data_IF_826004116141
#
_entry.id   IF_826004116141
#
_cell.length_a   1.000
_cell.length_b   1.000
_cell.length_c   1.000
_cell.angle_alpha   90.00
_cell.angle_beta   90.00
_cell.angle_gamma   90.00
#
_symmetry.space_group_name_H-M   'P 1'
#
loop_
_entity.id
_entity.type
_entity.pdbx_description
1 polymer ?
#
# COMPACT_ATOMS: atom_id res chain seq x y z
N UNK A 1 6.62 -26.71 44.28
CA UNK A 1 5.46 -27.24 44.37
C UNK A 1 4.17 -25.64 43.68
N UNK A 2 3.47 -26.59 43.36
CA UNK A 2 2.41 -26.71 43.06
C UNK A 2 0.99 -25.60 44.07
N UNK A 3 -0.03 -25.27 43.35
CA UNK A 3 -0.67 -25.53 42.30
C UNK A 3 -1.78 -24.18 42.48
N UNK A 4 -2.80 -24.08 41.69
CA UNK A 4 -2.78 -24.55 40.16
C UNK A 4 -4.01 -23.80 39.09
N UNK A 5 -4.43 -23.81 38.77
CA UNK A 5 -4.94 -23.31 37.71
C UNK A 5 -6.25 -22.84 37.57
N UNK A 6 -6.54 -22.27 36.71
CA UNK A 6 -8.46 -21.87 36.52
C UNK A 6 -8.28 -21.96 34.51
N UNK A 7 -9.20 -23.14 33.90
CA UNK A 7 -9.20 -22.92 32.35
C UNK A 7 -10.81 -23.43 32.52
N UNK A 8 -11.70 -22.86 31.73
CA UNK A 8 -13.45 -22.95 30.92
C UNK A 8 -13.28 -21.99 29.68
N UNK A 9 -13.15 -22.24 28.39
CA UNK A 9 -13.86 -23.18 27.59
C UNK A 9 -15.47 -23.73 27.71
N UNK A 10 -15.84 -23.25 26.51
CA UNK A 10 -17.60 -22.90 26.12
C UNK A 10 -17.17 -22.98 24.50
N UNK A 11 -17.14 -24.71 24.00
CA UNK A 11 -17.43 -24.93 22.87
C UNK A 11 -18.29 -26.26 22.76
N UNK A 12 -19.37 -25.88 22.08
CA UNK A 12 -20.34 -26.76 21.42
C UNK A 12 -21.56 -26.38 20.79
N UNK A 13 -21.41 -26.03 19.41
CA UNK A 13 -22.07 -27.94 18.42
C UNK A 13 -23.37 -27.72 18.18
N UNK A 14 -23.98 -27.68 16.76
CA UNK A 14 -25.29 -28.05 16.38
C UNK A 14 -25.04 -27.89 15.12
N UNK A 15 -24.97 -29.22 14.39
CA UNK A 15 -24.97 -28.96 12.54
C UNK A 15 -26.08 -30.16 12.43
N UNK A 16 -26.88 -30.20 11.43
CA UNK A 16 -28.15 -31.10 10.90
C UNK A 16 -28.10 -30.98 9.69
N UNK A 17 -28.64 -32.09 8.53
CA UNK A 17 -27.66 -32.17 6.97
C UNK A 17 -28.79 -33.62 6.93
N UNK A 18 -28.94 -33.83 5.73
CA UNK A 18 -30.34 -34.34 5.04
C UNK A 18 -31.23 -34.04 5.03
N UNK A 19 -32.22 -34.42 3.87
CA UNK A 19 -32.38 -34.48 2.91
C UNK A 19 -33.82 -34.44 1.59
N UNK A 20 -33.93 -34.39 1.05
CA UNK A 20 -34.88 -34.80 0.02
C UNK A 20 -35.25 -34.18 -1.51
N UNK A 21 -35.33 -34.72 -2.31
CA UNK A 21 -35.87 -34.79 -3.56
C UNK A 21 -37.01 -34.58 -4.29
N UNK A 22 -36.79 -33.62 -5.21
CA UNK A 22 -37.71 -34.34 -6.56
C UNK A 22 -38.68 -33.62 -7.37
N UNK A 23 -37.91 -33.16 -8.45
CA UNK A 23 -38.91 -33.13 -9.91
C UNK A 23 -40.08 -32.37 -10.31
N UNK A 24 -40.29 -31.64 -11.55
CA UNK A 24 -41.04 -30.98 -12.02
C UNK A 24 -42.54 -31.27 -12.01
N UNK A 25 -43.99 -31.24 -12.25
CA UNK A 25 -43.97 -30.41 -13.53
C UNK A 25 -45.39 -29.70 -13.95
N UNK A 26 -45.32 -29.14 -14.90
CA UNK A 26 -47.16 -28.35 -15.49
C UNK A 26 -47.88 -27.29 -14.93
N UNK A 27 -48.06 -26.33 -16.08
CA UNK A 27 -48.93 -25.29 -16.31
C UNK A 27 -50.45 -26.07 -15.66
N UNK A 28 -51.12 -24.56 -15.06
CA UNK A 28 -52.58 -24.40 -14.80
C UNK A 28 -52.56 -22.83 -15.22
N UNK A 29 -53.15 -22.38 -16.16
CA UNK A 29 -53.80 -20.65 -16.45
C UNK A 29 -55.16 -20.64 -15.52
N UNK A 30 -55.08 -19.58 -15.26
CA UNK A 30 -56.25 -18.56 -15.18
C UNK A 30 -56.20 -16.93 -15.42
N UNK A 31 -57.15 -16.78 -15.62
CA UNK A 31 -56.84 -14.97 -15.96
C UNK A 31 -58.28 -14.34 -14.67
N UNK A 32 -57.78 -13.58 -14.16
CA UNK A 32 -58.54 -12.79 -12.79
C UNK A 32 -58.11 -11.51 -12.48
N UNK A 33 -58.59 -10.46 -13.15
CA UNK A 33 -59.00 -8.87 -12.59
C UNK A 33 -58.08 -7.95 -12.56
N UNK A 34 -58.08 -6.91 -13.79
CA UNK A 34 -57.69 -5.69 -13.59
C UNK A 34 -57.23 -4.98 -12.20
N UNK A 35 -56.13 -4.53 -11.78
CA UNK A 35 -55.88 -3.44 -10.78
C UNK A 35 -55.04 -2.54 -11.11
N UNK A 36 -55.81 -1.29 -10.65
CA UNK A 36 -55.45 0.35 -11.20
C UNK A 36 -54.04 0.37 -11.61
N UNK A 37 -53.70 1.29 -12.47
CA UNK A 37 -52.20 1.43 -12.98
C UNK A 37 -51.88 2.94 -12.19
N UNK A 38 -51.32 2.43 -10.64
CA UNK A 38 -50.46 3.11 -9.89
C UNK A 38 -48.97 3.67 -10.85
N UNK A 39 -49.01 4.72 -11.25
CA UNK A 39 -47.65 5.05 -11.67
C UNK A 39 -46.42 5.45 -10.66
N UNK A 40 -45.82 3.96 -10.61
CA UNK A 40 -44.50 4.12 -9.42
C UNK A 40 -43.76 5.07 -10.62
N UNK A 41 -43.73 6.36 -10.26
CA UNK A 41 -42.51 6.99 -10.17
C UNK A 41 -41.04 5.83 -10.03
N UNK A 42 -39.95 5.46 -11.36
CA UNK A 42 -39.40 5.02 -11.24
C UNK A 42 -38.33 6.00 -11.10
N UNK A 43 -38.19 5.62 -9.33
CA UNK A 43 -36.77 6.28 -8.70
C UNK A 43 -35.53 6.67 -9.98
N UNK A 44 -35.27 8.04 -9.80
CA UNK A 44 -33.94 8.22 -10.74
C UNK A 44 -32.99 7.33 -10.09
N UNK A 45 -32.09 6.40 -11.37
CA UNK A 45 -31.00 5.76 -11.05
C UNK A 45 -30.19 5.91 -9.70
N UNK A 46 -30.19 5.54 -9.06
CA UNK A 46 -28.99 6.21 -8.32
C UNK A 46 -27.69 6.22 -9.01
N UNK A 47 -27.02 7.00 -8.82
CA UNK A 47 -26.05 7.50 -9.58
C UNK A 47 -25.24 6.79 -8.53
N UNK A 48 -24.63 5.49 -9.25
CA UNK A 48 -23.65 5.02 -8.11
C UNK A 48 -22.19 5.28 -9.09
N UNK A 49 -21.60 6.57 -8.09
CA UNK A 49 -20.16 6.73 -8.29
C UNK A 49 -19.28 5.95 -8.39
N UNK A 50 -18.07 6.29 -9.29
CA UNK A 50 -17.43 5.47 -9.99
C UNK A 50 -16.67 4.50 -8.66
N UNK A 51 -17.17 3.28 -9.39
CA UNK A 51 -15.94 2.13 -7.97
C UNK A 51 -14.95 1.99 -8.82
N UNK A 52 -14.16 1.77 -7.67
CA UNK A 52 -12.75 1.77 -7.93
C UNK A 52 -12.51 0.12 -8.04
N UNK A 53 -11.81 0.12 -9.30
CA UNK A 53 -11.07 -0.94 -9.70
C UNK A 53 -10.33 -1.65 -8.89
N UNK A 54 -10.32 -3.29 -8.59
CA UNK A 54 -9.30 -3.88 -7.57
C UNK A 54 -8.08 -3.47 -7.66
N UNK A 55 -7.14 -2.93 -8.73
CA UNK A 55 -6.08 -2.33 -8.88
C UNK A 55 -6.17 -1.22 -7.85
N UNK A 56 -7.34 0.08 -8.43
CA UNK A 56 -7.44 1.37 -7.00
C UNK A 56 -7.31 0.67 -5.97
N UNK A 57 -8.42 -0.12 -5.56
CA UNK A 57 -8.34 -0.46 -3.98
C UNK A 57 -7.07 -0.91 -3.59
N UNK A 58 -6.40 -1.72 -4.39
CA UNK A 58 -4.94 -1.89 -3.59
C UNK A 58 -4.04 -0.66 -3.27
N UNK A 59 -3.79 0.01 -4.38
CA UNK A 59 -2.99 1.31 -4.25
C UNK A 59 -3.85 2.18 -3.32
N UNK A 60 -5.18 2.27 -3.02
CA UNK A 60 -5.62 3.48 -2.16
C UNK A 60 -5.60 2.93 -0.91
N UNK A 61 -5.55 1.25 -0.84
CA UNK A 61 -5.16 0.64 1.00
C UNK A 61 -3.57 0.49 1.18
N UNK A 62 -2.91 0.74 -0.04
CA UNK A 62 -1.11 0.74 0.57
C UNK A 62 -0.76 2.29 0.44
N UNK A 63 -1.28 3.36 -0.05
CA UNK A 63 -0.89 5.06 -0.38
C UNK A 63 -1.76 5.53 1.02
N UNK A 64 -3.27 5.38 0.63
CA UNK A 64 -3.91 6.00 1.34
C UNK A 64 -5.09 5.40 2.57
N UNK A 65 -4.11 4.76 3.62
CA UNK A 65 -4.84 3.84 3.91
C UNK A 65 -6.02 4.62 5.27
N UNK A 66 -5.98 6.25 5.54
CA UNK A 66 -7.10 6.70 5.91
C UNK A 66 -8.24 6.82 5.09
N UNK A 67 -7.92 7.11 3.77
CA UNK A 67 -8.76 7.46 2.95
C UNK A 67 -9.56 6.54 2.18
N UNK A 68 -8.81 5.19 2.30
CA UNK A 68 -9.37 3.72 2.05
C UNK A 68 -10.26 3.53 3.17
N UNK A 69 -10.25 3.43 4.35
CA UNK A 69 -11.14 3.22 6.24
C UNK A 69 -12.14 4.40 5.57
N UNK A 70 -12.25 5.54 5.58
CA UNK A 70 -13.45 6.19 4.99
C UNK A 70 -14.13 6.29 3.97
N UNK A 71 -13.69 5.61 2.64
CA UNK A 71 -14.48 5.07 1.69
C UNK A 71 -15.13 4.13 1.99
N UNK A 72 -15.19 3.13 3.18
CA UNK A 72 -16.09 2.38 3.64
C UNK A 72 -17.31 3.05 4.31
N UNK A 73 -18.55 2.58 3.53
CA UNK A 73 -19.79 2.82 4.19
C UNK A 73 -19.52 2.73 6.21
N UNK A 74 -20.14 3.54 7.40
CA UNK A 74 -19.64 3.30 8.40
C UNK A 74 -20.11 4.40 9.00
N UNK A 75 -20.28 4.87 10.43
CA UNK A 75 -20.65 5.88 11.02
C UNK A 75 -19.30 7.13 10.42
N UNK A 76 -18.30 6.26 10.62
CA UNK A 76 -17.01 7.55 10.35
C UNK A 76 -17.24 8.03 9.00
N UNK A 77 -17.74 7.57 8.26
CA UNK A 77 -17.99 7.79 6.92
C UNK A 77 -18.81 8.46 6.30
N UNK A 78 -20.22 8.55 7.18
CA UNK A 78 -20.95 9.50 7.24
C UNK A 78 -21.19 10.58 7.65
N UNK A 79 -20.26 10.67 9.27
CA UNK A 79 -19.92 12.10 9.36
C UNK A 79 -19.18 13.01 8.30
N UNK A 80 -17.85 12.15 7.72
CA UNK A 80 -17.37 13.03 6.80
C UNK A 80 -18.28 13.26 5.93
N UNK A 81 -18.95 12.19 5.21
CA UNK A 81 -19.64 12.86 4.27
C UNK A 81 -20.76 13.93 4.76
N UNK A 82 -21.53 14.07 5.71
CA UNK A 82 -22.51 15.12 6.63
C UNK A 82 -21.59 16.78 6.96
N UNK A 83 -20.32 16.67 6.91
CA UNK A 83 -19.77 17.25 7.28
C UNK A 83 -20.06 18.61 6.20
N UNK A 84 -20.30 20.29 7.01
CA UNK A 84 -20.75 21.10 6.10
C UNK A 84 -19.22 21.73 5.51
N UNK A 85 -18.01 21.82 6.78
CA UNK A 85 -16.79 22.27 5.90
C UNK A 85 -15.97 21.60 5.19
N UNK A 86 -16.11 19.84 5.37
CA UNK A 86 -15.95 19.21 3.84
C UNK A 86 -16.64 19.30 2.96
N UNK A 87 -17.81 19.58 2.84
CA UNK A 87 -19.16 19.97 1.64
C UNK A 87 -18.69 21.00 1.10
N UNK A 88 -18.19 22.09 1.66
CA UNK A 88 -18.38 23.77 1.24
C UNK A 88 -16.15 23.32 0.70
N UNK A 89 -15.29 22.67 0.86
CA UNK A 89 -13.93 22.45 0.97
C UNK A 89 -13.89 21.56 -0.84
N UNK A 90 -15.19 20.71 -0.72
CA UNK A 90 -15.60 19.56 -2.28
C UNK A 90 -15.61 20.47 -2.96
N UNK A 91 -17.05 21.27 -2.94
CA UNK A 91 -17.44 22.74 -3.53
C UNK A 91 -16.12 23.40 -4.32
N UNK A 92 -15.46 23.85 -3.66
CA UNK A 92 -14.59 24.92 -3.71
C UNK A 92 -13.47 24.33 -4.76
N UNK A 93 -12.71 23.18 -4.64
CA UNK A 93 -12.13 22.46 -5.24
C UNK A 93 -12.59 21.77 -6.25
N UNK A 94 -13.96 21.53 -6.67
CA UNK A 94 -14.55 21.21 -7.59
C UNK A 94 -14.83 22.17 -8.83
N UNK A 95 -15.35 23.43 -8.14
CA UNK A 95 -15.07 24.35 -9.43
C UNK A 95 -14.16 25.06 -9.84
N UNK A 96 -12.38 25.01 -8.79
CA UNK A 96 -11.45 24.79 -9.10
C UNK A 96 -10.70 23.84 -9.97
N UNK A 97 -11.55 22.81 -10.32
CA UNK A 97 -11.06 21.66 -11.61
C UNK A 97 -11.95 21.93 -12.85
N UNK A 98 -13.31 22.59 -12.91
CA UNK A 98 -14.47 22.54 -13.41
C UNK A 98 -13.51 23.50 -14.40
N UNK A 99 -13.17 24.89 -13.78
CA UNK A 99 -12.15 26.10 -14.92
C UNK A 99 -11.15 25.63 -15.41
N UNK A 100 -10.63 24.87 -14.75
CA UNK A 100 -9.03 24.40 -15.36
C UNK A 100 -9.08 23.25 -16.35
N UNK A 101 -10.65 22.77 -16.54
CA UNK A 101 -11.25 21.66 -16.94
C UNK A 101 -10.87 22.28 -18.88
N UNK A 102 -11.59 23.09 -18.50
CA UNK A 102 -12.15 23.81 -19.68
C UNK A 102 -10.95 24.75 -20.30
N UNK A 103 -10.33 25.55 -19.49
CA UNK A 103 -9.18 26.59 -19.41
C UNK A 103 -7.56 25.81 -20.01
N UNK A 104 -7.21 24.65 -19.50
CA UNK A 104 -5.76 24.42 -19.13
C UNK A 104 -5.73 23.46 -20.88
N UNK A 105 -4.74 24.72 -21.21
CA UNK A 105 -3.90 23.31 -22.43
C UNK A 105 -3.12 22.30 -22.43
N UNK A 106 -2.87 22.06 -21.17
CA UNK A 106 -1.77 21.13 -21.02
C UNK A 106 -2.15 20.33 -19.64
N UNK A 107 -1.47 19.42 -19.38
CA UNK A 107 -1.29 18.36 -18.08
C UNK A 107 -1.01 19.11 -17.22
N UNK A 108 0.14 19.73 -17.04
CA UNK A 108 0.66 20.48 -15.87
C UNK A 108 -0.13 21.47 -15.19
N UNK A 109 -1.06 22.51 -15.85
CA UNK A 109 -2.41 23.05 -15.53
C UNK A 109 -3.32 22.59 -14.90
N UNK A 110 -3.82 21.48 -15.35
CA UNK A 110 -4.62 20.30 -14.82
C UNK A 110 -4.42 19.74 -13.13
N UNK A 111 -2.77 19.54 -13.41
CA UNK A 111 -2.48 19.14 -12.17
C UNK A 111 -2.24 19.99 -10.84
N UNK A 112 -2.07 21.30 -11.49
CA UNK A 112 -1.80 22.43 -10.30
C UNK A 112 -3.15 22.30 -9.96
N UNK A 113 -4.17 22.62 -10.39
CA UNK A 113 -5.50 22.54 -10.37
C UNK A 113 -6.29 21.74 -9.39
N UNK A 114 -5.60 20.75 -9.44
CA UNK A 114 -6.06 19.16 -8.36
C UNK A 114 -5.04 19.10 -7.30
N UNK A 115 -3.94 19.98 -7.20
CA UNK A 115 -3.40 20.32 -5.71
C UNK A 115 -4.38 20.67 -4.59
N UNK A 116 -3.84 20.09 -3.47
CA UNK A 116 -4.38 20.50 -2.33
C UNK A 116 -3.55 21.80 -1.56
N UNK A 117 -4.16 22.86 -1.66
CA UNK A 117 -3.38 24.08 -1.41
C UNK A 117 -2.79 23.70 0.30
N UNK A 118 -1.71 24.53 1.14
CA UNK A 118 -1.52 24.84 2.11
C UNK A 118 -2.83 24.80 3.01
N UNK A 119 -3.82 25.87 2.53
CA UNK A 119 -4.91 26.49 2.95
C UNK A 119 -5.92 25.54 2.93
N UNK A 120 -6.22 24.39 1.92
CA UNK A 120 -7.57 23.39 1.90
C UNK A 120 -6.79 22.03 2.66
N UNK A 121 -5.21 21.57 3.31
CA UNK A 121 -5.11 21.19 3.97
C UNK A 121 -5.08 21.14 5.32
N UNK A 122 -4.66 22.19 6.06
CA UNK A 122 -5.23 23.23 7.24
C UNK A 122 -6.72 23.11 7.10
N UNK A 123 -7.70 23.29 6.38
CA UNK A 123 -8.92 23.40 6.82
C UNK A 123 -9.39 21.97 6.77
N UNK A 124 -9.11 20.91 6.14
CA UNK A 124 -9.73 19.65 6.59
C UNK A 124 -8.81 18.89 7.61
N UNK A 125 -7.90 19.46 7.98
CA UNK A 125 -6.96 18.84 9.41
C UNK A 125 -7.70 19.30 10.12
N UNK A 126 -8.18 21.16 10.35
CA UNK A 126 -9.08 21.26 11.35
C UNK A 126 -10.22 20.80 11.87
N UNK A 127 -10.92 20.45 10.52
CA UNK A 127 -12.00 19.57 10.68
C UNK A 127 -11.98 17.72 11.21
N UNK A 128 -10.92 17.59 10.57
CA UNK A 128 -10.76 16.43 11.36
C UNK A 128 -10.43 16.24 12.79
N UNK A 129 -9.73 17.56 13.17
CA UNK A 129 -9.84 17.44 14.99
C UNK A 129 -10.85 17.53 15.65
N UNK A 130 -11.48 19.21 15.03
CA UNK A 130 -12.63 18.81 15.52
C UNK A 130 -14.05 17.68 15.77
N UNK A 131 -14.13 16.76 14.26
CA UNK A 131 -14.69 15.48 14.89
C UNK A 131 -14.42 14.75 15.38
N UNK A 132 -12.95 14.60 15.61
CA UNK A 132 -12.59 13.92 16.34
C UNK A 132 -12.37 13.83 17.92
N UNK A 133 -12.96 15.24 18.33
CA UNK A 133 -13.02 15.53 19.51
C UNK A 133 -14.62 15.41 19.59
N UNK A 134 -16.08 15.74 18.69
CA UNK A 134 -17.10 16.03 18.91
C UNK A 134 -18.26 14.83 18.31
N UNK A 135 -17.30 13.98 17.84
CA UNK A 135 -18.16 12.36 17.26
C UNK A 135 -17.10 11.28 17.46
N UNK A 136 -18.29 10.21 18.40
CA UNK A 136 -17.81 8.87 19.14
C UNK A 136 -17.28 8.14 17.83
N UNK A 137 -17.64 8.16 16.87
CA UNK A 137 -17.20 7.42 15.55
C UNK A 137 -16.14 7.65 15.11
N UNK A 138 -15.94 8.83 15.36
CA UNK A 138 -14.46 9.36 14.77
C UNK A 138 -13.34 9.32 15.98
N UNK A 139 -13.85 9.46 16.94
CA UNK A 139 -12.78 9.05 17.85
C UNK A 139 -12.53 7.62 17.97
N UNK A 140 -13.30 7.07 18.21
CA UNK A 140 -13.39 5.13 18.23
C UNK A 140 -12.69 4.75 16.28
N UNK A 141 -12.55 5.51 15.33
CA UNK A 141 -11.65 5.24 13.87
C UNK A 141 -10.16 5.69 14.36
N UNK A 142 -9.83 6.87 15.14
CA UNK A 142 -8.49 7.48 15.53
C UNK A 142 -7.63 6.06 16.23
N UNK A 143 -8.82 5.72 17.52
CA UNK A 143 -8.55 4.53 18.33
C UNK A 143 -7.58 3.22 17.90
N UNK A 144 -8.69 3.40 16.65
CA UNK A 144 -8.56 1.90 16.01
C UNK A 144 -7.19 1.76 15.13
N UNK A 145 -7.34 2.70 14.67
CA UNK A 145 -5.85 3.10 13.58
C UNK A 145 -4.56 3.18 14.51
N UNK A 146 -4.16 3.63 15.78
CA UNK A 146 -3.89 3.46 16.69
C UNK A 146 -3.31 1.52 17.18
N UNK A 147 -4.20 1.03 17.73
CA UNK A 147 -4.80 -0.11 18.29
C UNK A 147 -4.11 -0.76 16.55
N UNK A 148 -4.05 -0.88 15.39
CA UNK A 148 -3.63 -1.69 14.46
C UNK A 148 -2.23 -0.80 14.13
N UNK A 149 -1.27 -0.10 14.57
CA UNK A 149 -0.37 0.82 14.20
C UNK A 149 -0.78 0.88 12.31
N UNK A 150 -1.46 1.62 12.36
CA UNK A 150 -1.74 2.04 11.10
C UNK A 150 -0.47 3.57 10.41
N UNK A 151 -0.28 4.05 11.67
CA UNK A 151 0.56 5.55 11.41
C UNK A 151 1.41 5.19 12.71
N UNK A 152 2.23 4.30 12.99
CA UNK A 152 3.04 4.27 13.93
C UNK A 152 3.88 5.53 14.46
N UNK A 153 4.64 6.09 13.52
CA UNK A 153 5.38 7.42 13.76
C UNK A 153 4.67 8.42 14.60
N UNK A 154 3.31 8.19 14.71
CA UNK A 154 2.20 9.15 15.70
C UNK A 154 1.61 8.52 16.64
N UNK A 155 1.73 7.13 16.74
CA UNK A 155 0.55 6.76 17.81
C UNK A 155 1.18 7.11 19.30
N UNK A 156 2.14 7.77 19.46
CA UNK A 156 2.57 8.58 21.10
C UNK A 156 1.65 9.96 20.76
N UNK A 157 0.97 10.45 19.52
CA UNK A 157 0.38 11.79 19.77
C UNK A 157 -0.93 11.72 20.34
N UNK A 158 -1.32 12.91 20.55
CA UNK A 158 -2.89 12.96 20.82
C UNK A 158 -3.60 12.60 19.59
N UNK A 159 -5.21 12.31 19.97
CA UNK A 159 -5.86 12.06 18.99
C UNK A 159 -5.94 12.81 17.78
N UNK A 160 -6.37 14.08 18.44
CA UNK A 160 -6.26 15.13 17.53
C UNK A 160 -5.16 15.74 16.31
N UNK A 161 -3.78 14.79 17.37
CA UNK A 161 -2.78 15.37 16.05
C UNK A 161 -2.55 14.36 15.44
N UNK A 162 -2.74 13.21 15.66
CA UNK A 162 -2.60 12.08 15.28
C UNK A 162 -3.44 12.28 13.53
N UNK A 163 -5.02 12.33 13.80
CA UNK A 163 -5.69 12.69 12.61
C UNK A 163 -4.96 13.69 11.88
N UNK A 164 -4.77 14.25 12.29
CA UNK A 164 -3.89 16.09 11.26
C UNK A 164 -3.22 15.37 10.73
N UNK A 165 -1.88 14.26 11.53
CA UNK A 165 -0.72 14.30 10.18
C UNK A 165 -1.34 12.84 9.84
N UNK A 166 -2.34 12.02 9.52
CA UNK A 166 -2.62 11.25 9.03
C UNK A 166 -3.18 11.68 8.08
N UNK A 167 -3.86 12.87 7.90
CA UNK A 167 -4.72 13.58 6.71
C UNK A 167 -3.48 14.52 5.82
N UNK A 168 -2.62 15.21 6.63
CA UNK A 168 -1.28 15.60 5.95
C UNK A 168 -0.47 14.68 5.37
N UNK A 169 -0.39 13.35 5.61
CA UNK A 169 0.27 12.72 4.73
C UNK A 169 -0.23 12.12 3.87
N UNK A 170 -1.93 11.51 3.27
CA UNK A 170 -2.19 11.42 2.33
C UNK A 170 -2.50 12.55 1.48
N UNK A 171 -2.59 13.45 1.93
CA UNK A 171 -2.88 14.73 1.28
C UNK A 171 -1.16 15.18 0.32
N UNK A 172 -0.48 14.78 0.87
CA UNK A 172 0.97 15.27 0.65
C UNK A 172 1.42 14.25 -0.41
N UNK A 173 0.91 12.86 -0.61
CA UNK A 173 1.17 11.64 -1.34
C UNK A 173 -0.27 12.51 -2.61
N UNK A 174 -0.71 13.00 -2.27
CA UNK A 174 -2.00 12.98 -3.48
C UNK A 174 -1.01 14.52 -4.41
N UNK A 175 -0.66 15.41 -3.87
CA UNK A 175 0.10 16.51 -4.29
C UNK A 175 1.06 15.52 -5.05
N UNK A 176 2.08 14.67 -4.58
CA UNK A 176 3.13 14.51 -4.90
C UNK A 176 3.15 13.27 -6.02
N UNK A 177 1.69 12.63 -6.16
CA UNK A 177 1.38 12.29 -7.69
C UNK A 177 1.03 13.20 -8.96
N UNK A 178 0.27 14.36 -8.59
CA UNK A 178 -0.17 15.12 -9.13
C UNK A 178 1.48 15.95 -9.90
N UNK A 179 2.39 16.26 -9.03
CA UNK A 179 3.51 16.73 -9.11
C UNK A 179 4.74 15.93 -10.11
N UNK A 180 4.60 14.71 -9.18
CA UNK A 180 5.47 13.92 -11.10
C UNK A 180 4.80 13.64 -12.22
N UNK A 181 3.46 12.91 -11.66
CA UNK A 181 2.40 12.27 -12.75
C UNK A 181 1.88 13.23 -13.89
N UNK A 182 1.79 14.59 -13.69
CA UNK A 182 1.17 15.32 -14.46
C UNK A 182 1.87 16.75 -14.72
N UNK A 183 2.91 16.76 -13.78
CA UNK A 183 3.21 18.52 -13.89
C UNK A 183 4.85 17.84 -14.70
N UNK A 184 4.97 16.90 -14.84
CA UNK A 184 6.70 16.30 -14.79
C UNK A 184 7.55 16.79 -13.31
N UNK A 185 7.35 17.02 -12.41
CA UNK A 185 8.30 17.50 -11.43
C UNK A 185 9.01 16.56 -11.02
N UNK A 186 10.48 16.25 -11.57
CA UNK A 186 11.66 16.05 -11.11
C UNK A 186 11.03 14.66 -9.92
N UNK A 187 11.04 13.43 -9.56
CA UNK A 187 10.36 12.81 -8.20
C UNK A 187 11.74 12.84 -7.32
N UNK A 188 12.49 11.99 -6.57
CA UNK A 188 13.44 11.78 -5.72
C UNK A 188 14.46 11.11 -6.75
N UNK A 189 14.04 10.15 -7.47
CA UNK A 189 14.68 9.20 -7.96
C UNK A 189 14.07 9.33 -9.62
N UNK A 190 14.37 10.29 -9.97
CA UNK A 190 14.12 10.53 -11.45
C UNK A 190 14.43 9.75 -12.82
N UNK A 191 15.46 8.96 -12.33
CA UNK A 191 16.40 7.84 -13.71
C UNK A 191 15.43 6.60 -13.40
N UNK A 192 14.15 6.38 -12.76
CA UNK A 192 13.24 5.17 -12.27
C UNK A 192 11.87 5.70 -12.08
N UNK A 193 11.46 6.81 -11.68
CA UNK A 193 10.13 6.98 -11.17
C UNK A 193 8.96 8.47 -11.62
N UNK A 194 10.55 8.89 -12.50
CA UNK A 194 9.36 10.01 -13.56
C UNK A 194 7.85 9.12 -14.02
N UNK A 195 7.75 11.05 -14.76
CA UNK A 195 6.10 10.41 -15.48
C UNK A 195 6.52 9.79 -17.07
N UNK A 196 5.75 9.20 -17.71
CA UNK A 196 6.01 8.81 -19.02
C UNK A 196 6.19 9.96 -20.11
N UNK A 197 5.35 10.83 -19.94
CA UNK A 197 5.45 11.79 -21.28
C UNK A 197 5.20 13.33 -20.69
N UNK A 198 5.40 14.42 -21.58
CA UNK A 198 5.71 15.30 -21.48
C UNK A 198 4.27 15.98 -20.90
N UNK A 199 4.18 16.96 -19.81
CA UNK A 199 2.83 17.37 -20.29
C UNK A 199 1.80 18.23 -20.79
N UNK A 200 2.59 18.61 -22.10
CA UNK A 200 2.32 19.40 -23.05
C UNK A 200 2.01 18.25 -24.43
N UNK A 201 2.06 16.91 -24.24
CA UNK A 201 2.27 15.50 -25.40
C UNK A 201 0.59 16.09 -25.28
N UNK A 202 -0.08 16.22 -26.70
CA UNK A 202 -1.51 15.89 -27.16
C UNK A 202 -2.04 14.62 -26.99
N UNK A 203 -1.36 13.69 -26.57
CA UNK A 203 -2.04 12.47 -26.67
C UNK A 203 -2.33 12.16 -24.80
N UNK A 204 -1.21 12.81 -24.31
CA UNK A 204 -1.44 12.34 -22.99
C UNK A 204 -2.24 13.72 -22.29
N UNK A 205 -2.39 14.86 -22.63
CA UNK A 205 -3.24 15.60 -22.15
C UNK A 205 -4.63 15.31 -22.68
N UNK A 206 -5.12 14.82 -23.72
CA UNK A 206 -6.44 14.40 -23.93
C UNK A 206 -6.98 12.53 -22.55
N UNK A 207 -5.48 11.88 -22.77
CA UNK A 207 -5.98 10.51 -21.20
C UNK A 207 -6.45 11.84 -19.89
N UNK A 208 -5.50 12.69 -19.79
CA UNK A 208 -6.25 13.63 -18.93
C UNK A 208 -6.97 14.13 -18.43
N UNK A 209 -7.79 14.90 -19.82
CA UNK A 209 -8.75 15.42 -19.63
C UNK A 209 -9.82 14.67 -19.64
N UNK A 210 -10.39 12.92 -20.25
CA UNK A 210 -10.96 12.21 -20.34
C UNK A 210 -10.92 11.59 -18.65
N UNK A 211 -9.73 11.74 -18.17
CA UNK A 211 -9.89 11.23 -16.86
C UNK A 211 -10.34 12.50 -15.50
N UNK A 212 -10.23 13.54 -16.50
CA UNK A 212 -10.79 14.62 -15.39
C UNK A 212 -12.02 14.80 -15.43
N UNK A 213 -12.78 14.68 -16.83
CA UNK A 213 -14.10 14.63 -17.37
C UNK A 213 -15.15 13.48 -16.17
N UNK A 214 -14.32 12.05 -15.73
CA UNK A 214 -14.51 11.26 -14.71
C UNK A 214 -14.66 11.74 -13.19
N UNK A 215 -13.39 12.25 -13.43
CA UNK A 215 -13.16 12.98 -11.71
C UNK A 215 -14.45 14.15 -11.31
N UNK A 216 -15.04 14.93 -12.21
CA UNK A 216 -15.62 16.08 -12.71
C UNK A 216 -17.37 14.96 -11.61
N UNK A 217 -17.36 14.25 -12.78
CA UNK A 217 -18.37 13.54 -12.22
C UNK A 217 -18.89 12.67 -10.61
N UNK A 218 -17.25 12.40 -10.59
CA UNK A 218 -17.46 11.56 -9.30
C UNK A 218 -17.69 12.23 -8.05
N UNK A 219 -17.38 14.17 -8.15
CA UNK A 219 -17.63 14.34 -6.99
C UNK A 219 -19.15 14.83 -6.54
N UNK A 220 -20.18 14.56 -7.27
CA UNK A 220 -21.38 14.94 -7.06
C UNK A 220 -21.98 14.25 -5.74
N UNK A 221 -22.13 14.39 -4.51
CA UNK A 221 -22.89 13.73 -3.14
C UNK A 221 -21.82 12.60 -2.46
N UNK A 222 -20.43 13.00 -2.64
CA UNK A 222 -19.43 11.82 -1.98
C UNK A 222 -18.40 12.39 -1.27
N UNK A 223 -17.67 11.56 -0.97
CA UNK A 223 -16.62 12.42 0.13
C UNK A 223 -15.56 13.49 -0.44
N UNK A 224 -15.44 14.35 0.53
CA UNK A 224 -14.98 15.19 -0.10
C UNK A 224 -13.27 15.35 -0.98
N UNK A 225 -12.85 14.53 -0.60
CA UNK A 225 -11.48 13.71 -1.06
C UNK A 225 -11.17 12.67 -2.39
N UNK A 226 -12.75 12.44 -2.87
CA UNK A 226 -13.11 11.29 -3.79
C UNK A 226 -12.54 11.62 -4.68
N UNK A 227 -12.88 12.80 -5.32
CA UNK A 227 -12.57 13.52 -6.93
C UNK A 227 -10.81 13.43 -6.80
N UNK A 228 -9.86 13.90 -5.70
CA UNK A 228 -8.52 14.09 -5.91
C UNK A 228 -8.11 12.56 -5.42
N UNK A 229 -8.92 12.10 -4.73
CA UNK A 229 -8.40 10.28 -4.88
C UNK A 229 -8.26 9.49 -5.68
N UNK A 230 -9.44 9.96 -6.53
CA UNK A 230 -9.46 9.17 -7.89
C UNK A 230 -8.89 9.82 -9.15
N UNK A 231 -8.70 11.05 -9.17
CA UNK A 231 -7.60 11.65 -9.75
C UNK A 231 -6.03 11.25 -9.38
N UNK A 232 -5.85 11.11 -8.19
CA UNK A 232 -4.15 10.48 -8.29
C UNK A 232 -4.12 9.03 -8.55
N UNK A 233 -5.00 8.21 -8.13
CA UNK A 233 -5.38 7.01 -9.02
C UNK A 233 -5.59 6.74 -10.32
N UNK A 234 -5.81 7.62 -11.13
CA UNK A 234 -5.60 8.17 -12.87
C UNK A 234 -4.45 8.27 -13.04
N UNK A 235 -3.96 9.36 -12.60
CA UNK A 235 -2.30 9.80 -12.90
C UNK A 235 -1.39 8.96 -12.85
N UNK A 236 -1.48 7.96 -11.92
CA UNK A 236 -0.69 6.65 -12.03
C UNK A 236 -0.69 5.68 -13.06
N UNK A 237 -2.31 5.43 -13.54
CA UNK A 237 -2.82 4.43 -14.30
C UNK A 237 -2.69 4.92 -15.58
N UNK A 238 -2.89 6.54 -15.84
CA UNK A 238 -2.48 7.01 -17.42
C UNK A 238 -0.91 6.72 -17.82
N UNK A 239 0.27 6.76 -16.71
CA UNK A 239 1.43 6.77 -16.45
C UNK A 239 2.00 5.56 -16.52
N UNK A 240 0.92 4.02 -16.20
CA UNK A 240 1.51 2.87 -16.19
C UNK A 240 2.33 2.51 -15.04
N UNK A 241 2.07 3.37 -13.83
CA UNK A 241 2.84 3.23 -12.90
C UNK A 241 1.93 2.50 -11.35
N UNK A 242 1.61 1.17 -12.01
CA UNK A 242 0.96 0.00 -11.26
C UNK A 242 1.97 -0.79 -10.22
N UNK A 243 2.89 -0.84 -10.21
CA UNK A 243 4.44 -1.04 -9.14
C UNK A 243 3.77 -1.73 -8.06
N UNK A 244 3.13 -0.91 -7.03
CA UNK A 244 3.09 -0.93 -5.46
C UNK A 244 1.76 -1.98 -6.33
N UNK A 245 1.40 -2.65 -6.90
CA UNK A 245 -0.25 -3.56 -6.78
C UNK A 245 0.32 -4.45 -6.86
N UNK A 246 0.97 -4.82 -8.18
CA UNK A 246 1.86 -5.84 -8.97
C UNK A 246 2.04 -7.58 -8.74
N UNK A 247 1.62 -7.55 -7.23
CA UNK A 247 2.14 -8.70 -6.27
C UNK A 247 1.06 -9.24 -5.15
N UNK A 248 0.44 -8.19 -5.11
CA UNK A 248 -0.41 -8.42 -3.77
C UNK A 248 -1.60 -9.06 -3.72
N UNK A 249 -1.76 -9.84 -3.20
CA UNK A 249 -1.35 -10.05 -1.29
C UNK A 249 0.12 -10.64 -1.58
N UNK A 250 0.84 -10.14 -0.70
CA UNK A 250 2.01 -10.88 -0.25
C UNK A 250 2.36 -11.72 0.28
N UNK A 251 1.50 -12.50 1.15
CA UNK A 251 1.05 -13.99 1.39
C UNK A 251 0.59 -15.11 0.02
N UNK A 252 0.24 -14.67 -0.55
CA UNK A 252 -0.12 -15.87 -2.01
C UNK A 252 1.07 -15.81 -2.83
N UNK A 253 0.78 -16.36 -4.07
CA UNK A 253 1.54 -16.39 -5.44
C UNK A 253 2.79 -17.17 -4.93
N UNK A 254 4.09 -16.46 -5.12
CA UNK A 254 5.03 -16.98 -4.76
C UNK A 254 5.48 -16.76 -3.50
N UNK A 255 5.07 -16.36 -2.19
CA UNK A 255 4.99 -16.34 -1.47
C UNK A 255 4.10 -17.56 -0.70
N UNK A 256 3.27 -17.82 -1.37
CA UNK A 256 2.05 -19.01 -0.49
C UNK A 256 2.79 -19.98 0.05
N UNK A 257 4.31 -20.65 -0.10
CA UNK A 257 4.60 -21.52 0.42
C UNK A 257 5.37 -21.13 1.27
N UNK A 258 6.35 -20.54 1.24
CA UNK A 258 7.14 -19.63 2.88
C UNK A 258 5.79 -19.40 3.69
N UNK A 259 5.19 -18.79 3.52
CA UNK A 259 4.00 -18.08 4.43
C UNK A 259 3.27 -19.42 5.02
N UNK A 260 2.63 -20.51 4.70
CA UNK A 260 2.30 -21.88 5.15
C UNK A 260 3.58 -22.18 6.50
N UNK A 261 4.64 -21.91 6.11
CA UNK A 261 5.93 -22.88 6.06
C UNK A 261 6.14 -21.95 7.65
N UNK A 262 6.07 -20.57 7.56
CA UNK A 262 5.99 -19.64 9.04
C UNK A 262 5.15 -19.75 10.28
N UNK A 263 4.11 -20.08 9.56
CA UNK A 263 3.12 -20.85 10.84
C UNK A 263 3.72 -22.42 11.71
N UNK A 264 4.54 -22.79 11.28
CA UNK A 264 5.26 -24.20 11.91
C UNK A 264 6.79 -23.82 12.06
N UNK A 265 7.26 -23.03 12.10
CA UNK A 265 8.96 -22.97 12.60
C UNK A 265 8.50 -22.88 13.80
N UNK A 266 9.89 -23.73 14.70
CA UNK A 266 10.34 -23.27 15.81
C UNK A 266 11.33 -22.32 15.99
N UNK A 267 11.56 -20.98 16.37
CA UNK A 267 11.92 -19.55 15.73
C UNK A 267 13.06 -19.56 16.89
N UNK A 268 12.72 -20.46 18.17
CA UNK A 268 13.97 -20.91 19.18
C UNK A 268 15.20 -21.43 18.42
N UNK A 269 15.72 -22.38 17.26
CA UNK A 269 16.04 -22.75 16.49
C UNK A 269 16.72 -22.23 15.49
N UNK A 270 16.38 -20.39 15.59
CA UNK A 270 17.27 -19.61 14.63
C UNK A 270 17.77 -18.51 15.09
N UNK A 271 19.17 -18.13 14.79
CA UNK A 271 19.49 -16.91 15.88
C UNK A 271 18.72 -15.54 15.22
N UNK A 272 18.20 -15.46 13.62
CA UNK A 272 17.37 -14.35 12.95
C UNK A 272 16.32 -14.80 12.63
N UNK A 273 15.40 -13.91 12.41
CA UNK A 273 14.16 -14.47 11.87
C UNK A 273 14.53 -14.49 10.39
N UNK A 274 14.71 -13.73 10.14
CA UNK A 274 15.55 -13.89 8.12
C UNK A 274 16.63 -13.40 7.47
N UNK A 275 16.93 -13.76 6.95
CA UNK A 275 17.79 -13.12 5.80
C UNK A 275 17.39 -12.73 4.58
N UNK A 276 17.58 -11.05 4.65
CA UNK A 276 17.25 -9.92 3.56
C UNK A 276 18.63 -9.85 2.70
N UNK A 277 18.48 -10.21 1.71
CA UNK A 277 19.11 -9.97 0.74
C UNK A 277 19.02 -8.23 -0.65
N UNK A 278 19.00 -7.55 -0.19
CA UNK A 278 19.13 -6.39 -1.35
C UNK A 278 19.36 -6.62 -2.71
N UNK A 279 18.23 -6.30 -3.59
CA UNK A 279 18.91 -6.54 -5.00
C UNK A 279 19.67 -5.56 -5.59
N UNK A 280 19.74 -5.93 -6.59
CA UNK A 280 20.92 -5.32 -7.52
C UNK A 280 20.51 -5.73 -8.67
N UNK A 281 19.81 -4.54 -9.45
CA UNK A 281 18.68 -4.37 -10.65
C UNK A 281 20.13 -4.51 -11.98
N UNK A 282 20.06 -5.26 -13.38
CA UNK A 282 21.27 -5.58 -14.15
C UNK A 282 21.19 -4.05 -14.70
N UNK A 283 22.62 -3.44 -14.73
CA UNK A 283 22.85 -2.74 -15.48
C UNK A 283 22.69 -2.50 -17.30
N UNK A 284 22.06 -3.48 -17.92
CA UNK A 284 21.80 -3.69 -18.67
C UNK A 284 20.76 -4.23 -19.36
N UNK A 285 20.06 -3.58 -20.20
CA UNK A 285 18.91 -3.57 -20.25
C UNK A 285 18.24 -5.08 -21.35
N UNK A 286 17.64 -5.78 -20.58
CA UNK A 286 17.69 -7.02 -21.71
C UNK A 286 17.82 -8.30 -20.77
N UNK A 287 18.83 -8.12 -19.80
CA UNK A 287 19.40 -9.12 -19.01
C UNK A 287 17.93 -9.40 -17.50
N UNK A 288 17.87 -10.70 -17.25
CA UNK A 288 17.20 -10.91 -16.09
C UNK A 288 17.43 -10.62 -14.84
N UNK A 289 18.88 -11.17 -15.07
CA UNK A 289 20.11 -11.01 -13.60
C UNK A 289 21.03 -10.48 -13.80
N UNK A 290 21.46 -9.71 -12.45
CA UNK A 290 22.84 -9.04 -12.26
C UNK A 290 23.53 -10.33 -11.80
N UNK A 291 25.46 -10.02 -12.10
CA UNK A 291 25.97 -10.55 -11.17
C UNK A 291 26.52 -10.47 -9.49
N UNK A 292 25.87 -9.39 -9.26
CA UNK A 292 26.24 -8.74 -7.88
C UNK A 292 24.73 -9.31 -7.23
N UNK A 293 24.07 -9.33 -7.86
CA UNK A 293 22.42 -10.12 -7.18
C UNK A 293 23.07 -11.61 -7.13
N UNK A 294 23.53 -12.07 -7.77
CA UNK A 294 23.83 -13.80 -7.76
C UNK A 294 24.66 -13.95 -7.12
N UNK A 295 25.93 -12.82 -6.70
CA UNK A 295 26.64 -13.05 -5.61
C UNK A 295 25.74 -12.88 -4.48
N UNK A 296 25.21 -12.09 -3.84
CA UNK A 296 24.67 -11.71 -2.79
C UNK A 296 23.73 -12.89 -2.92
N UNK A 297 22.95 -13.48 -3.50
CA UNK A 297 21.94 -14.34 -3.19
C UNK A 297 23.16 -16.55 -2.66
N UNK A 298 23.96 -15.79 -3.18
CA UNK A 298 25.31 -16.83 -2.84
C UNK A 298 25.76 -17.10 -1.41
N UNK A 299 25.94 -15.70 -0.65
CA UNK A 299 25.98 -15.54 0.42
C UNK A 299 25.19 -15.67 1.18
N UNK A 300 23.98 -15.55 0.80
CA UNK A 300 22.31 -16.05 1.79
C UNK A 300 22.32 -17.23 1.42
N UNK A 301 22.51 -17.92 0.95
CA UNK A 301 22.33 -19.46 0.92
C UNK A 301 23.80 -20.33 1.64
N UNK A 302 24.75 -19.41 1.84
CA UNK A 302 25.75 -20.03 2.82
C UNK A 302 25.11 -19.63 4.21
N UNK A 303 24.32 -18.50 4.11
CA UNK A 303 24.06 -18.42 5.69
C UNK A 303 22.66 -19.29 6.19
N UNK A 304 21.99 -19.01 4.90
CA UNK A 304 20.19 -19.95 4.92
C UNK A 304 21.25 -21.81 5.59
N UNK A 305 22.24 -22.07 4.59
CA UNK A 305 22.35 -24.10 5.25
C UNK A 305 23.20 -23.95 6.45
N UNK A 306 23.87 -22.94 6.96
CA UNK A 306 24.67 -22.79 8.50
C UNK A 306 23.28 -22.58 9.13
N UNK A 307 21.72 -22.62 9.11
CA UNK A 307 20.68 -22.49 9.86
C UNK A 307 20.71 -21.24 10.70
N UNK A 308 21.24 -19.93 10.29
CA UNK A 308 20.94 -18.42 10.62
C UNK A 308 19.60 -18.50 10.76
N UNK A 309 18.62 -18.62 9.48
CA UNK A 309 17.41 -18.09 9.26
C UNK A 309 16.82 -18.90 8.88
N UNK A 310 15.33 -19.06 9.06
CA UNK A 310 14.51 -20.52 8.35
C UNK A 310 13.90 -19.98 7.04
N UNK A 311 14.26 -18.51 6.55
CA UNK A 311 13.96 -17.91 5.66
C UNK A 311 14.98 -17.17 4.78
N UNK A 312 14.91 -16.56 3.10
CA UNK A 312 15.66 -15.85 3.19
C UNK A 312 14.38 -14.64 2.38
N UNK A 313 14.44 -13.77 2.83
CA UNK A 313 13.77 -12.29 1.87
C UNK A 313 14.60 -11.65 1.03
N UNK A 314 14.30 -11.96 -0.41
CA UNK A 314 15.08 -11.14 -1.43
C UNK A 314 14.24 -10.21 -1.98
N UNK A 315 14.62 -9.00 -1.84
CA UNK A 315 13.99 -7.71 -1.86
C UNK A 315 14.49 -6.94 -3.04
N UNK A 316 13.71 -6.39 -3.84
CA UNK A 316 13.29 -5.33 -5.16
C UNK A 316 13.02 -5.10 -6.33
N UNK A 317 12.27 -4.08 -6.98
CA UNK A 317 11.11 -4.20 -7.57
C UNK A 317 11.54 -4.37 -9.16
N UNK A 318 10.52 -3.22 -9.71
CA UNK A 318 10.95 -3.39 -11.56
C UNK A 318 11.55 -1.49 -11.27
N UNK A 319 12.97 -1.91 -10.97
CA UNK A 319 13.41 -0.53 -10.81
C UNK A 319 14.57 -0.24 -11.76
N UNK A 320 15.16 -1.01 -12.48
CA UNK A 320 16.69 -0.68 -13.15
C UNK A 320 16.60 -1.90 -14.52
N UNK A 321 16.37 -1.29 -16.06
CA UNK A 321 16.76 -0.17 -16.35
C UNK A 321 15.04 0.82 -15.79
N UNK A 322 14.39 1.61 -16.04
CA UNK A 322 12.99 2.48 -16.35
C UNK A 322 11.94 1.97 -16.61
N UNK A 323 10.99 1.40 -15.86
CA UNK A 323 10.12 0.36 -16.55
C UNK A 323 10.56 -0.86 -16.47
N UNK A 324 11.55 -1.53 -16.20
CA UNK A 324 11.64 -2.91 -16.52
C UNK A 324 10.95 -3.49 -16.76
N UNK A 325 10.60 -5.01 -17.56
CA UNK A 325 9.35 -5.53 -17.10
C UNK A 325 9.75 -7.05 -15.70
N UNK A 326 11.13 -6.66 -15.77
CA UNK A 326 11.97 -7.81 -15.24
C UNK A 326 12.04 -7.23 -13.50
N UNK A 327 11.48 -8.11 -12.32
CA UNK A 327 11.15 -7.68 -11.11
C UNK A 327 12.87 -8.31 -10.31
N UNK A 328 13.73 -7.76 -9.78
CA UNK A 328 14.51 -8.05 -9.24
C UNK A 328 13.98 -9.18 -8.19
N UNK A 329 13.64 -9.63 -7.12
CA UNK A 329 13.39 -10.27 -6.50
C UNK A 329 12.72 -11.47 -6.86
N UNK A 330 11.86 -11.67 -7.72
CA UNK A 330 11.54 -12.70 -9.01
C UNK A 330 12.61 -13.46 -9.08
N UNK A 331 13.72 -12.65 -10.54
CA UNK A 331 14.59 -13.38 -10.90
C UNK A 331 15.63 -14.06 -9.95
N UNK A 332 15.70 -13.08 -8.84
CA UNK A 332 16.72 -13.47 -7.48
C UNK A 332 16.22 -15.31 -6.76
N UNK A 333 14.82 -15.58 -6.52
CA UNK A 333 14.04 -16.02 -5.90
C UNK A 333 14.49 -17.60 -6.81
N UNK A 334 14.00 -17.09 -8.52
CA UNK A 334 13.85 -18.36 -9.25
C UNK A 334 15.26 -18.57 -9.76
N UNK A 335 16.87 -18.16 -9.50
CA UNK A 335 18.43 -18.32 -8.99
C UNK A 335 18.40 -19.29 -8.01
N UNK A 336 18.01 -18.45 -6.91
CA UNK A 336 17.99 -19.17 -5.46
C UNK A 336 17.40 -20.47 -5.60
N UNK A 337 16.16 -20.82 -6.31
CA UNK A 337 15.56 -22.27 -6.06
C UNK A 337 15.93 -23.36 -7.24
N UNK A 338 16.94 -22.76 -8.39
CA UNK A 338 16.73 -23.36 -9.50
C UNK A 338 18.40 -23.41 -9.85
N UNK A 339 19.01 -22.43 -8.83
CA UNK A 339 20.86 -22.75 -8.82
C UNK A 339 21.82 -22.77 -7.66
N UNK A 340 20.86 -22.37 -6.88
CA UNK A 340 21.94 -22.73 -5.62
C UNK A 340 20.93 -24.10 -4.35
N UNK A 341 19.96 -24.32 -4.87
CA UNK A 341 18.83 -25.64 -4.47
C UNK A 341 18.28 -25.26 -3.24
N UNK A 342 17.94 -23.66 -2.66
CA UNK A 342 17.48 -23.26 -1.66
C UNK A 342 15.50 -23.70 -2.07
N UNK A 343 14.82 -24.15 -0.70
CA UNK A 343 13.71 -24.73 -1.26
C UNK A 343 13.07 -23.59 -1.35
N UNK A 344 11.79 -23.49 -2.54
CA UNK A 344 11.05 -22.38 -2.64
C UNK A 344 10.30 -22.05 -1.22
N UNK A 345 10.09 -22.91 -0.32
CA UNK A 345 9.38 -22.74 0.74
C UNK A 345 10.16 -21.56 1.85
N UNK A 346 11.97 -21.42 1.69
CA UNK A 346 12.38 -20.87 2.35
C UNK A 346 12.77 -19.44 1.65
N UNK A 347 12.29 -19.37 0.27
CA UNK A 347 12.75 -17.80 -0.40
C UNK A 347 11.28 -17.11 -0.22
N UNK A 348 11.28 -16.35 0.22
CA UNK A 348 10.14 -14.87 -0.11
C UNK A 348 10.53 -13.87 -0.74
N UNK A 349 10.02 -13.58 -1.65
CA UNK A 349 10.07 -12.47 -2.34
C UNK A 349 9.03 -11.08 -1.84
N UNK A 350 10.09 -10.12 -1.79
CA UNK A 350 9.89 -8.45 -1.74
C UNK A 350 9.61 -7.66 -2.83
N UNK A 351 8.83 -7.75 -3.79
CA UNK A 351 8.62 -7.16 -4.81
C UNK A 351 8.57 -5.79 -5.41
N UNK A 352 8.45 -4.60 -4.19
CA UNK A 352 8.00 -3.62 -4.56
C UNK A 352 9.48 -2.72 -4.00
N UNK A 353 10.11 -2.61 -3.02
CA UNK A 353 11.57 -1.97 -3.14
C UNK A 353 12.43 -1.24 -4.18
N UNK A 354 12.68 -0.11 -4.20
CA UNK A 354 13.24 0.48 -5.04
C UNK A 354 14.54 1.07 -4.72
N UNK A 355 15.03 1.09 -3.53
CA UNK A 355 16.26 1.96 -2.53
C UNK A 355 16.91 0.69 -1.74
N UNK A 356 17.82 0.79 -0.94
CA UNK A 356 18.45 0.09 -0.01
C UNK A 356 17.41 0.46 1.29
N UNK A 357 16.90 1.68 1.29
CA UNK A 357 16.20 2.32 2.37
C UNK A 357 14.64 1.59 2.48
N UNK A 358 13.98 1.14 1.21
CA UNK A 358 12.46 0.50 1.56
C UNK A 358 12.77 -0.90 0.79
N UNK A 359 14.34 -1.43 0.85
CA UNK A 359 14.63 -3.01 1.08
C UNK A 359 14.18 -3.25 2.54
N UNK A 360 15.28 -2.54 2.90
CA UNK A 360 15.23 -2.43 4.59
C UNK A 360 13.71 -2.58 5.43
N UNK A 361 12.98 -1.35 5.17
CA UNK A 361 11.73 -1.30 5.67
C UNK A 361 10.63 -2.51 5.08
N UNK A 362 10.79 -2.26 3.96
CA UNK A 362 9.69 -3.78 3.35
C UNK A 362 9.96 -5.31 3.97
N UNK A 363 11.26 -5.44 4.21
CA UNK A 363 11.92 -7.04 4.94
C UNK A 363 11.15 -6.90 6.09
N UNK A 364 11.08 -5.79 7.06
CA UNK A 364 10.12 -5.56 8.26
C UNK A 364 8.86 -5.48 8.42
N UNK A 365 8.08 -4.93 7.38
CA UNK A 365 7.15 -5.51 7.01
C UNK A 365 6.13 -6.43 6.78
N UNK A 366 7.49 -7.25 5.75
CA UNK A 366 7.07 -9.05 5.70
C UNK A 366 7.73 -10.18 6.93
N UNK A 367 8.50 -9.27 7.30
CA UNK A 367 8.98 -10.15 9.18
C UNK A 367 7.55 -9.86 9.86
N UNK A 368 6.40 -9.00 9.92
CA UNK A 368 5.50 -8.71 10.63
C UNK A 368 4.59 -9.61 9.59
N UNK A 369 4.17 -9.64 8.46
CA UNK A 369 2.92 -10.01 7.96
C UNK A 369 3.41 -11.82 8.06
N UNK A 370 4.30 -12.50 8.09
CA UNK A 370 4.95 -13.55 8.12
C UNK A 370 4.66 -14.16 9.44
N UNK A 371 4.14 -13.15 10.46
CA UNK A 371 4.24 -13.63 11.99
C UNK A 371 5.21 -13.96 13.08
N UNK A 372 6.68 -13.17 12.07
CA UNK A 372 8.13 -13.68 12.93
C UNK A 372 8.44 -12.95 14.01
N UNK A 373 8.65 -13.50 15.05
CA UNK A 373 8.67 -13.06 16.29
C UNK A 373 9.90 -11.12 16.19
N UNK A 374 8.93 -9.66 16.94
CA UNK A 374 9.34 -8.85 17.01
C UNK A 374 10.35 -8.41 17.59
N UNK A 375 11.18 -9.46 18.71
CA UNK A 375 11.74 -9.22 19.42
C UNK A 375 13.40 -10.21 18.68
N UNK A 376 13.42 -10.71 17.67
CA UNK A 376 14.23 -11.36 17.11
C UNK A 376 15.08 -10.79 15.91
N UNK A 377 15.86 -10.66 15.60
CA UNK A 377 16.95 -9.76 15.15
C UNK A 377 16.93 -10.54 13.61
N UNK A 378 16.81 -9.74 12.62
CA UNK A 378 16.84 -10.00 11.40
C UNK A 378 19.09 -9.91 10.46
N UNK A 379 19.19 -10.75 9.91
CA UNK A 379 20.43 -10.41 8.89
C UNK A 379 20.06 -9.98 7.86
N UNK A 380 21.20 -9.40 7.30
CA UNK A 380 20.90 -8.46 6.20
C UNK A 380 22.15 -9.09 5.34
N UNK A 381 22.38 -9.47 4.73
CA UNK A 381 23.49 -10.28 3.27
C UNK A 381 23.92 -9.07 2.19
N UNK A 382 24.76 -8.99 2.34
CA UNK A 382 25.27 -7.79 0.81
C UNK A 382 26.67 -8.12 0.22
N UNK A 383 26.93 -7.06 -0.29
CA UNK A 383 29.13 -7.26 -1.03
C UNK A 383 29.02 -6.09 0.03
N UNK A 384 30.47 -6.53 0.36
CA UNK A 384 31.05 -5.66 1.04
C UNK A 384 31.11 -4.12 1.41
N UNK A 385 31.21 -3.64 -0.02
CA UNK A 385 30.35 -1.99 0.11
C UNK A 385 29.25 -1.59 0.47
N UNK A 386 27.87 -2.09 -0.09
CA UNK A 386 27.00 -1.76 0.74
C UNK A 386 26.32 -2.17 1.92
N UNK A 387 27.47 -3.07 2.32
CA UNK A 387 27.33 -3.24 3.95
C UNK A 387 27.77 -2.75 4.94
N UNK A 388 28.89 -1.79 4.30
CA UNK A 388 29.78 -0.51 4.80
C UNK A 388 29.13 0.72 4.76
N UNK A 389 27.81 1.25 4.10
CA UNK A 389 27.24 2.17 3.58
C UNK A 389 25.77 1.85 4.03
N UNK A 390 25.54 0.47 4.55
CA UNK A 390 24.00 -0.08 5.73
C UNK A 390 24.08 0.83 6.74
N UNK A 391 25.84 -0.15 7.32
CA UNK A 391 26.49 1.12 8.53
C UNK A 391 25.93 2.14 8.98
N UNK A 392 25.78 3.16 7.91
CA UNK A 392 26.13 4.68 7.98
C UNK A 392 24.50 5.39 7.24
N UNK A 393 23.90 4.61 7.12
CA UNK A 393 22.42 4.67 6.45
C UNK A 393 21.56 5.75 7.27
N UNK A 394 21.61 5.79 8.76
CA UNK A 394 20.57 6.10 9.08
C UNK A 394 19.73 7.68 9.36
N UNK A 395 20.80 8.36 8.48
CA UNK A 395 20.80 9.71 8.21
C UNK A 395 19.15 9.75 7.00
N UNK A 396 19.98 8.69 6.05
CA UNK A 396 19.38 8.63 4.45
C UNK A 396 17.79 8.09 4.91
N UNK A 397 17.91 7.59 5.97
CA UNK A 397 16.78 6.87 6.52
C UNK A 397 15.53 8.04 6.91
N UNK A 398 16.41 8.56 7.65
CA UNK A 398 15.27 9.93 7.95
C UNK A 398 15.17 10.67 6.74
N UNK A 399 15.52 11.36 5.53
CA UNK A 399 16.08 11.78 4.58
C UNK A 399 14.90 11.57 3.71
N UNK A 400 14.56 9.94 3.17
CA UNK A 400 13.74 9.61 2.78
C UNK A 400 12.49 9.11 3.00
N UNK A 401 12.52 8.37 4.23
CA UNK A 401 11.01 7.56 4.94
C UNK A 401 10.80 8.71 5.96
N UNK A 402 11.53 9.61 6.60
CA UNK A 402 11.11 10.27 7.96
C UNK A 402 11.13 9.18 9.05
N UNK A 403 11.60 8.26 9.28
CA UNK A 403 11.87 7.30 10.51
C UNK A 403 13.29 6.31 10.57
N UNK A 404 13.57 5.54 11.25
CA UNK A 404 14.34 4.43 11.28
C UNK A 404 13.37 3.14 11.44
N UNK A 405 13.34 2.32 10.47
CA UNK A 405 12.59 0.53 10.35
C UNK A 405 12.77 -0.06 11.29
N UNK A 406 14.16 0.26 12.23
CA UNK A 406 14.39 -0.47 13.25
C UNK A 406 14.88 0.48 14.45
N UNK A 407 15.32 -0.43 16.01
CA UNK A 407 15.59 -0.05 16.87
C UNK A 407 17.07 0.18 16.81
N UNK A 408 18.13 -0.54 16.34
CA UNK A 408 19.41 -0.46 16.06
C UNK A 408 19.72 -1.32 14.81
N UNK A 409 21.21 -1.33 14.54
CA UNK A 409 22.07 -1.71 13.66
C UNK A 409 23.21 -1.83 13.70
N UNK A 410 23.70 -2.92 13.56
CA UNK A 410 25.16 -3.37 13.47
C UNK A 410 26.08 -3.87 11.86
N UNK A 411 27.11 -3.99 11.91
CA UNK A 411 27.56 -4.68 10.87
C UNK A 411 28.63 -5.47 12.11
N UNK A 412 28.18 -6.93 11.20
CA UNK A 412 29.22 -8.25 11.84
C UNK A 412 29.98 -8.96 10.76
N UNK A 413 30.45 -8.32 9.37
CA UNK A 413 31.52 -9.04 8.94
C UNK A 413 31.66 -7.74 7.42
N UNK A 414 32.23 -7.72 6.76
CA UNK A 414 32.73 -7.56 5.58
C UNK A 414 31.18 -7.45 4.38
N UNK A 415 29.92 -8.55 5.12
CA UNK A 415 29.32 -8.42 4.18
C UNK A 415 27.87 -8.63 4.63
N UNK A 416 27.91 -8.80 6.06
CA UNK A 416 26.79 -8.91 6.85
C UNK A 416 26.55 -7.52 8.18
N UNK A 417 25.03 -7.23 7.83
CA UNK A 417 24.47 -6.35 9.02
C UNK A 417 23.89 -7.05 9.41
N UNK A 418 23.26 -6.69 10.86
CA UNK A 418 22.15 -7.35 11.63
C UNK A 418 21.62 -5.68 11.90
N UNK A 419 19.98 -6.08 11.91
CA UNK A 419 18.84 -4.74 12.56
C UNK A 419 17.72 -5.87 13.35
N UNK A 420 18.16 -4.59 14.33
CA UNK A 420 16.14 -5.44 15.51
C UNK A 420 14.94 -4.83 14.37
N UNK A 421 13.91 -5.65 14.13
CA UNK A 421 13.01 -4.75 13.44
C UNK A 421 12.11 -3.59 14.55
N UNK A 422 11.69 -2.70 14.27
CA UNK A 422 10.95 -1.84 14.13
C UNK A 422 9.59 -2.01 13.60
N UNK A 423 8.26 -1.63 14.51
CA UNK A 423 7.09 -1.18 14.12
C UNK A 423 6.45 -0.22 13.34
N UNK A 424 7.74 0.86 12.99
CA UNK A 424 7.86 2.03 12.28
C UNK A 424 7.73 1.55 11.12
N UNK A 425 8.23 0.76 10.91
CA UNK A 425 7.79 0.25 8.96
C UNK A 425 6.77 0.08 8.41
N UNK A 426 5.54 0.33 9.54
CA UNK A 426 4.01 -0.05 8.85
C UNK A 426 3.56 1.01 8.69
N UNK A 427 4.02 2.28 8.79
CA UNK A 427 4.07 3.88 8.39
C UNK A 427 4.21 3.63 6.66
N UNK A 428 2.45 4.56 6.76
CA UNK A 428 2.35 4.71 5.26
C UNK A 428 3.88 5.67 4.51
N UNK A 429 4.10 5.63 3.25
CA UNK A 429 4.87 6.40 2.41
C UNK A 429 3.54 6.50 1.08
N UNK A 430 3.02 7.69 1.42
CA UNK A 430 2.22 8.32 0.24
C UNK A 430 2.88 9.50 -1.18
N UNK A 431 3.81 9.84 -0.32
CA UNK A 431 4.49 10.26 -1.43
C UNK A 431 5.54 9.21 -1.88
N UNK A 432 6.01 8.17 -1.53
CA UNK A 432 6.14 7.22 -2.82
C UNK A 432 5.21 5.94 -2.95
N UNK A 433 4.48 6.50 -4.00
CA UNK A 433 3.21 6.00 -4.60
C UNK A 433 3.70 4.72 -5.41
N UNK A 434 4.88 4.41 -5.73
CA UNK A 434 5.08 2.80 -6.57
C UNK A 434 6.40 2.08 -5.14
N UNK A 435 5.92 2.34 -4.31
CA UNK A 435 6.38 1.51 -2.82
C UNK A 435 5.76 2.06 -2.01
N UNK A 436 4.38 2.44 -1.07
CA UNK A 436 4.43 2.90 -0.27
C UNK A 436 3.88 2.17 1.06
#
# INVERSE_FOLDING_TARGET
MRSALNIGLCLLLSAMTLTGYGQTRKKKSAKGKSKARTTVRAAAPKVTGPVYTTAQQVQMRKSFFLLYVLERKGAAHDMVLKSTAFNRLAAERQERLKAAYSDCGDAACIGTALLWTAEDIREAGEEFKRLTIADTDMAQLVERLKIESRYPVYNDASDTTFIRKAWEDVAAGMNHVYKVYLQAVPPRYPKIDSISFRPSDPAFVQKVKAATQQVLTAGAGNTFFKPSLLASLKALEINGRDEATRYEPLYKGSNAAPFSKSRRINWNAYKYTAILVPGAGPGKAGASMDSMGAYRCGLAAEQYRKNMAPFIIVSGGHVHPYKTPFCEAIEMKKYMVSKLGIPDSAVIIEPHARHTTTNIRNAVRLASLFNMPAAKPMLIVSDAFQSLAIEKMAIRFINEIGYLPYKGIERRSNTENVIMPDLRAWQQDPEDPLDP
#
